data_IF_680694168900
#
_entry.id   IF_680694168900
#
_cell.length_a   1.000
_cell.length_b   1.000
_cell.length_c   1.000
_cell.angle_alpha   90.00
_cell.angle_beta   90.00
_cell.angle_gamma   90.00
#
_symmetry.space_group_name_H-M   'P 1'
#
loop_
_entity.id
_entity.type
_entity.pdbx_description
1 polymer ?
#
# COMPACT_ATOMS: atom_id res chain seq x y z
N UNK A 1 37.75 69.15 6.83
CA UNK A 1 37.51 68.68 8.32
C UNK A 1 37.29 69.45 9.25
N UNK A 2 36.05 68.92 10.50
CA UNK A 2 35.94 69.37 12.09
C UNK A 2 35.02 70.47 11.62
N UNK A 3 33.57 70.43 12.16
CA UNK A 3 33.74 70.67 13.35
C UNK A 3 32.08 70.00 14.36
N UNK A 4 32.04 69.61 15.19
CA UNK A 4 30.79 69.20 16.25
C UNK A 4 30.07 70.10 16.50
N UNK A 5 28.71 70.24 17.15
CA UNK A 5 27.98 70.19 17.95
C UNK A 5 26.39 70.48 18.11
N UNK A 6 25.80 69.31 19.15
CA UNK A 6 24.45 69.15 19.33
C UNK A 6 23.56 70.08 20.19
N UNK A 7 22.70 70.21 20.89
CA UNK A 7 21.71 68.83 21.51
C UNK A 7 20.23 69.39 21.52
N UNK A 8 19.65 68.77 21.62
CA UNK A 8 17.60 68.84 21.95
C UNK A 8 17.30 67.74 22.64
N UNK A 9 17.30 67.72 23.87
CA UNK A 9 16.43 66.05 24.07
C UNK A 9 14.93 66.09 24.61
N UNK A 10 14.41 64.54 24.50
CA UNK A 10 13.39 64.38 25.24
C UNK A 10 12.90 62.82 25.44
N UNK A 11 13.59 61.68 25.78
CA UNK A 11 12.52 60.68 26.03
C UNK A 11 11.47 60.99 27.14
N UNK A 12 10.66 60.23 27.65
CA UNK A 12 10.31 58.97 27.16
C UNK A 12 8.92 58.21 27.11
N UNK A 13 8.94 56.61 26.87
CA UNK A 13 7.74 55.67 27.63
C UNK A 13 7.29 55.05 26.22
N UNK A 14 7.14 54.08 26.18
CA UNK A 14 6.45 52.65 26.15
C UNK A 14 5.23 52.82 25.86
N UNK A 15 4.07 52.50 25.16
CA UNK A 15 2.60 51.90 24.96
C UNK A 15 2.72 50.94 23.65
N UNK A 16 2.07 49.94 24.83
CA UNK A 16 2.16 48.54 23.81
C UNK A 16 0.70 48.08 23.96
N UNK A 17 -0.19 48.24 23.08
CA UNK A 17 -1.45 47.77 22.40
C UNK A 17 -1.88 47.60 21.25
N UNK A 18 -1.99 45.71 21.08
CA UNK A 18 -2.75 45.58 19.65
C UNK A 18 -3.89 46.25 19.17
N UNK A 19 -4.18 46.30 18.07
CA UNK A 19 -5.80 46.33 17.68
C UNK A 19 -5.87 45.89 15.91
N UNK A 20 -6.36 44.84 16.13
CA UNK A 20 -6.67 43.53 15.46
C UNK A 20 -6.74 44.13 13.78
N UNK A 21 -6.45 43.39 12.78
CA UNK A 21 -6.79 43.31 11.01
C UNK A 21 -7.43 42.36 11.01
N UNK A 22 -8.10 42.27 11.12
CA UNK A 22 -9.50 41.17 10.23
C UNK A 22 -9.37 40.99 9.50
N UNK A 23 -8.75 40.35 8.70
CA UNK A 23 -8.56 39.82 7.07
C UNK A 23 -8.76 38.53 6.81
N UNK A 24 -10.64 38.12 6.32
CA UNK A 24 -11.23 37.63 5.37
C UNK A 24 -10.64 37.75 4.08
N UNK A 25 -10.06 36.67 3.89
CA UNK A 25 -10.02 36.27 2.59
C UNK A 25 -8.98 35.13 2.57
N UNK A 26 -9.04 33.75 2.87
CA UNK A 26 -8.34 32.62 2.87
C UNK A 26 -9.53 31.32 2.50
N UNK A 27 -10.14 31.49 1.39
CA UNK A 27 -11.08 30.20 1.71
C UNK A 27 -11.79 30.05 0.61
N UNK A 28 -11.03 30.58 -0.85
CA UNK A 28 -11.47 30.43 -2.27
C UNK A 28 -10.59 29.59 -3.42
N UNK A 29 -9.43 30.18 -3.16
CA UNK A 29 -8.03 29.85 -3.84
C UNK A 29 -7.74 28.48 -3.94
N UNK A 30 -7.98 28.05 -2.98
CA UNK A 30 -6.83 26.15 -2.80
C UNK A 30 -7.93 25.58 -3.81
N UNK A 31 -9.28 25.68 -4.08
CA UNK A 31 -10.12 24.73 -4.60
C UNK A 31 -10.19 24.87 -6.15
N UNK A 32 -9.94 26.37 -6.19
CA UNK A 32 -9.94 26.50 -7.74
C UNK A 32 -8.58 25.79 -8.77
N UNK A 33 -7.92 25.68 -8.31
CA UNK A 33 -6.47 24.59 -8.63
C UNK A 33 -6.51 23.41 -8.64
N UNK A 34 -7.57 22.77 -7.63
CA UNK A 34 -7.78 21.38 -7.65
C UNK A 34 -8.71 21.14 -9.04
N UNK A 35 -9.51 21.97 -9.42
CA UNK A 35 -10.69 22.35 -10.38
C UNK A 35 -10.08 22.25 -11.51
N UNK A 36 -8.95 22.44 -11.71
CA UNK A 36 -8.11 22.97 -13.35
C UNK A 36 -7.19 21.88 -13.56
N UNK A 37 -6.72 21.05 -12.94
CA UNK A 37 -6.40 19.84 -12.89
C UNK A 37 -7.08 18.41 -14.00
N UNK A 38 -8.54 18.52 -13.71
CA UNK A 38 -9.47 17.60 -14.23
C UNK A 38 -9.69 18.22 -15.51
N UNK A 39 -9.05 18.38 -16.24
CA UNK A 39 -9.11 18.93 -18.00
C UNK A 39 -8.13 17.70 -18.76
N UNK A 40 -6.81 16.93 -18.00
CA UNK A 40 -6.17 16.36 -18.75
C UNK A 40 -5.13 15.44 -17.65
N UNK A 41 -6.08 14.96 -17.11
CA UNK A 41 -5.97 13.77 -16.02
C UNK A 41 -5.56 12.42 -17.14
N UNK A 42 -4.51 11.91 -17.45
CA UNK A 42 -4.10 10.38 -17.94
C UNK A 42 -5.46 9.59 -17.50
N UNK A 43 -6.03 9.18 -18.66
CA UNK A 43 -6.77 7.87 -18.35
C UNK A 43 -6.87 6.31 -17.45
N UNK A 44 -5.32 6.36 -17.28
CA UNK A 44 -5.24 5.42 -16.20
C UNK A 44 -5.10 5.87 -15.06
N UNK A 45 -4.71 6.85 -14.72
CA UNK A 45 -5.16 7.92 -13.34
C UNK A 45 -6.33 7.93 -12.89
N UNK A 46 -6.87 8.39 -13.97
CA UNK A 46 -8.15 8.44 -13.79
C UNK A 46 -8.98 6.96 -13.55
N UNK A 47 -8.75 5.24 -14.27
CA UNK A 47 -9.15 3.98 -14.10
C UNK A 47 -8.70 3.85 -12.34
N UNK A 48 -7.49 4.34 -12.01
CA UNK A 48 -7.31 4.48 -10.30
C UNK A 48 -7.49 5.04 -9.71
N UNK A 49 -7.95 6.40 -9.83
CA UNK A 49 -8.86 7.54 -8.96
C UNK A 49 -9.89 6.75 -8.08
N UNK A 50 -9.36 6.61 -6.78
CA UNK A 50 -9.99 6.07 -5.41
C UNK A 50 -9.75 4.76 -5.04
N UNK A 51 -8.25 4.00 -5.71
CA UNK A 51 -7.40 2.88 -5.30
C UNK A 51 -7.06 2.90 -3.81
N UNK A 52 -6.46 4.56 -3.56
CA UNK A 52 -6.05 4.23 -2.07
C UNK A 52 -7.07 4.55 -1.03
N UNK A 53 -8.29 4.73 -1.34
CA UNK A 53 -9.20 4.91 -0.87
C UNK A 53 -10.21 3.44 -0.35
N UNK A 54 -10.02 2.57 -1.30
CA UNK A 54 -10.74 1.49 -1.08
C UNK A 54 -9.43 0.34 -0.25
N UNK A 55 -8.29 0.71 -0.74
CA UNK A 55 -7.31 -0.16 -0.03
C UNK A 55 -7.09 0.18 1.62
N UNK A 56 -7.87 1.55 2.26
CA UNK A 56 -7.64 2.30 3.62
C UNK A 56 -8.87 1.61 4.15
N UNK A 57 -9.83 1.26 3.63
CA UNK A 57 -11.37 0.64 3.70
C UNK A 57 -11.17 -0.38 3.84
N UNK A 58 -10.48 -1.29 3.20
CA UNK A 58 -10.16 -3.11 3.62
C UNK A 58 -9.50 -3.06 4.19
N UNK A 59 -7.99 -1.81 4.46
CA UNK A 59 -7.38 -1.79 6.16
C UNK A 59 -8.22 -1.95 6.87
N UNK A 60 -9.29 -1.13 7.23
CA UNK A 60 -9.51 -0.70 8.65
C UNK A 60 -10.55 -1.80 8.68
N UNK A 61 -10.98 -2.34 8.18
CA UNK A 61 -11.91 -3.57 8.37
C UNK A 61 -11.44 -4.86 8.76
N UNK A 62 -9.74 -5.06 8.54
CA UNK A 62 -9.49 -6.04 8.76
C UNK A 62 -7.89 -5.76 10.13
N UNK A 63 -8.62 -5.68 11.44
CA UNK A 63 -7.67 -5.10 12.50
C UNK A 63 -7.49 -5.86 13.12
N UNK A 64 -7.45 -7.47 13.24
CA UNK A 64 -7.14 -8.28 13.89
C UNK A 64 -5.82 -8.90 13.01
N UNK A 65 -4.70 -9.94 13.72
CA UNK A 65 -3.30 -10.44 13.28
C UNK A 65 -3.90 -11.52 12.25
N UNK A 66 -4.82 -12.00 12.79
CA UNK A 66 -5.77 -13.10 12.21
C UNK A 66 -6.36 -13.07 10.85
N UNK A 67 -6.67 -12.01 10.94
CA UNK A 67 -7.64 -11.18 9.41
C UNK A 67 -6.43 -10.96 8.42
N UNK A 68 -4.86 -11.20 8.63
CA UNK A 68 -3.86 -10.62 7.71
C UNK A 68 -4.16 -11.29 6.36
N UNK A 69 -4.23 -12.79 6.35
CA UNK A 69 -4.44 -12.94 5.32
C UNK A 69 -5.52 -12.94 4.17
N UNK A 70 -6.77 -12.36 4.91
CA UNK A 70 -7.96 -12.09 4.56
C UNK A 70 -7.92 -10.62 3.81
N UNK A 71 -6.79 -10.09 4.55
CA UNK A 71 -6.65 -8.70 3.98
C UNK A 71 -5.75 -8.68 2.88
N UNK A 72 -5.15 -9.18 2.61
CA UNK A 72 -4.09 -9.83 1.59
C UNK A 72 -4.62 -10.17 -0.12
N UNK A 73 -5.55 -11.03 0.53
CA UNK A 73 -7.15 -11.52 -0.54
C UNK A 73 -7.38 -10.68 -1.17
N UNK A 74 -7.93 -9.66 0.03
CA UNK A 74 -8.68 -8.32 -0.41
C UNK A 74 -7.80 -7.67 -1.48
N UNK A 75 -7.06 -6.89 -0.79
CA UNK A 75 -5.90 -6.37 -1.90
C UNK A 75 -5.59 -7.02 -3.07
N UNK A 76 -5.14 -7.88 -3.65
CA UNK A 76 -5.55 -9.06 -4.64
C UNK A 76 -6.67 -8.74 -5.40
N UNK A 77 -7.87 -9.31 -5.04
CA UNK A 77 -9.28 -8.78 -5.93
C UNK A 77 -9.10 -6.66 -6.13
N UNK A 78 -8.65 -6.31 -5.35
CA UNK A 78 -8.93 -4.62 -5.44
C UNK A 78 -7.85 -4.90 -6.62
N UNK A 79 -6.77 -5.04 -6.63
CA UNK A 79 -5.39 -4.77 -7.91
C UNK A 79 -6.26 -5.51 -9.01
N UNK A 80 -7.05 -6.72 -8.65
CA UNK A 80 -7.78 -7.28 -10.16
C UNK A 80 -8.76 -6.73 -10.44
N UNK A 81 -9.70 -5.83 -9.84
CA UNK A 81 -10.87 -4.61 -10.52
C UNK A 81 -9.92 -3.71 -11.16
N UNK A 82 -9.06 -2.89 -10.65
CA UNK A 82 -8.63 -1.98 -10.83
C UNK A 82 -7.78 -2.38 -12.21
N UNK A 83 -7.07 -3.23 -12.51
CA UNK A 83 -6.48 -3.85 -13.55
C UNK A 83 -7.40 -4.20 -14.82
N UNK A 84 -8.37 -4.35 -14.48
CA UNK A 84 -9.72 -4.50 -15.46
C UNK A 84 -10.07 -3.06 -15.78
N UNK A 85 -10.18 -2.14 -15.04
CA UNK A 85 -10.73 -0.73 -15.70
C UNK A 85 -9.53 -0.56 -16.43
N UNK A 86 -7.93 0.02 -16.45
CA UNK A 86 -7.41 0.32 -16.65
C UNK A 86 -7.20 -0.35 -18.30
N UNK A 87 -7.05 -1.74 -17.92
CA UNK A 87 -6.92 -2.76 -19.26
C UNK A 87 -8.71 -1.89 -20.39
N UNK A 88 -9.53 -2.62 -19.83
CA UNK A 88 -10.61 -1.11 -20.32
C UNK A 88 -10.14 0.13 -21.41
N UNK A 89 -9.58 0.70 -20.48
CA UNK A 89 -8.81 2.37 -20.67
C UNK A 89 -7.95 2.48 -22.07
N UNK A 90 -7.14 1.78 -21.46
CA UNK A 90 -6.20 1.06 -23.03
C UNK A 90 -6.78 0.32 -24.39
N UNK A 91 -7.45 -0.06 -24.25
CA UNK A 91 -8.36 -0.90 -25.34
C UNK A 91 -9.25 0.70 -25.56
N UNK A 92 -9.73 1.54 -25.28
CA UNK A 92 -10.13 2.88 -25.41
C UNK A 92 -9.24 3.53 -25.98
N UNK A 93 -8.24 3.71 -25.70
CA UNK A 93 -7.07 4.39 -26.07
C UNK A 93 -7.14 4.27 -27.86
N UNK A 94 -7.28 2.82 -28.50
CA UNK A 94 -6.91 2.15 -29.20
C UNK A 94 -5.14 1.78 -29.22
N UNK A 95 -4.59 0.86 -30.17
CA UNK A 95 -3.19 -0.15 -30.15
C UNK A 95 -2.56 1.25 -30.73
N UNK A 96 -1.64 2.32 -29.94
CA UNK A 96 -0.72 3.46 -30.73
C UNK A 96 0.44 3.13 -29.95
N UNK A 97 1.33 2.02 -30.38
CA UNK A 97 2.80 1.86 -29.91
C UNK A 97 3.45 2.87 -29.37
N UNK A 98 3.25 4.28 -30.23
CA UNK A 98 4.09 5.48 -30.23
C UNK A 98 3.12 6.60 -29.05
N UNK A 99 1.98 6.46 -28.79
CA UNK A 99 1.72 7.41 -27.97
C UNK A 99 1.91 7.45 -26.84
N UNK A 100 2.54 8.74 -26.00
CA UNK A 100 2.71 8.58 -24.71
C UNK A 100 1.86 7.64 -23.31
N UNK A 101 0.50 8.27 -23.76
CA UNK A 101 -0.89 7.52 -22.95
C UNK A 101 -0.78 6.10 -23.10
N UNK A 102 -0.80 5.63 -24.41
CA UNK A 102 -1.09 4.14 -24.79
C UNK A 102 0.02 3.50 -23.82
N UNK A 103 1.43 3.62 -23.68
CA UNK A 103 3.00 3.44 -23.05
C UNK A 103 2.67 3.81 -21.47
N UNK A 104 2.48 4.38 -21.06
CA UNK A 104 1.85 4.46 -19.61
C UNK A 104 0.90 3.83 -19.48
N UNK A 105 -0.30 3.67 -19.92
CA UNK A 105 -1.49 2.92 -19.42
C UNK A 105 -0.80 1.70 -19.53
N UNK A 106 -0.03 0.78 -20.41
CA UNK A 106 0.72 -0.21 -20.66
C UNK A 106 1.63 -0.48 -18.53
N UNK A 107 2.39 0.26 -18.89
CA UNK A 107 3.21 0.56 -17.53
C UNK A 107 2.26 0.00 -15.89
N UNK A 108 1.12 1.08 -16.39
CA UNK A 108 0.08 0.83 -14.82
C UNK A 108 -0.27 -0.52 -15.15
N UNK A 109 -0.71 -1.20 -15.94
CA UNK A 109 -1.09 -2.58 -16.22
C UNK A 109 -0.20 -3.57 -16.03
N UNK A 110 1.55 -3.18 -16.11
CA UNK A 110 2.33 -4.01 -15.49
C UNK A 110 2.22 -3.82 -13.72
N UNK A 111 2.58 -3.02 -13.80
CA UNK A 111 2.45 -2.46 -12.08
C UNK A 111 1.63 -3.02 -11.24
N UNK A 112 0.44 -2.99 -11.88
CA UNK A 112 -0.60 -3.45 -11.17
C UNK A 112 -1.12 -5.26 -11.32
N UNK A 113 -0.23 -5.78 -12.28
CA UNK A 113 -0.50 -7.37 -12.40
C UNK A 113 0.90 -7.85 -10.99
N UNK A 114 2.09 -7.00 -10.90
CA UNK A 114 3.00 -7.28 -9.70
C UNK A 114 2.52 -6.83 -8.69
N UNK A 115 1.72 -5.86 -8.19
CA UNK A 115 1.52 -5.86 -7.10
C UNK A 115 -0.03 -6.75 -6.36
N UNK A 116 -0.59 -7.22 -7.62
CA UNK A 116 -1.84 -8.34 -7.14
C UNK A 116 -1.14 -9.82 -6.83
N UNK A 117 -0.04 -9.72 -7.99
CA UNK A 117 0.70 -11.40 -7.69
C UNK A 117 1.77 -11.06 -6.39
N UNK A 118 2.13 -10.09 -6.23
CA UNK A 118 2.88 -9.58 -4.84
C UNK A 118 1.83 -10.02 -3.87
N UNK A 119 0.26 -9.56 -3.59
CA UNK A 119 -0.45 -9.67 -2.14
C UNK A 119 -0.63 -10.99 -2.46
N UNK A 120 -0.69 -12.27 -3.33
CA UNK A 120 -0.98 -13.33 -3.76
C UNK A 120 -0.50 -14.23 -2.84
N UNK A 121 1.11 -13.48 -3.29
CA UNK A 121 2.75 -14.62 -3.13
C UNK A 121 2.27 -14.49 -0.85
N UNK A 122 2.36 -12.95 -0.98
CA UNK A 122 2.32 -12.68 0.77
C UNK A 122 0.78 -13.49 1.14
N UNK A 123 -0.47 -13.71 1.02
CA UNK A 123 -0.99 -14.26 1.69
C UNK A 123 -1.04 -15.29 1.72
N UNK A 124 -0.50 -16.04 0.64
CA UNK A 124 -0.02 -17.75 0.85
C UNK A 124 1.24 -17.38 1.41
N UNK A 125 1.94 -17.24 2.05
CA UNK A 125 2.91 -17.21 3.11
C UNK A 125 2.61 -16.85 4.56
N UNK A 126 2.02 -15.92 4.74
CA UNK A 126 1.33 -14.88 5.45
C UNK A 126 0.16 -16.27 6.72
N UNK A 127 -0.48 -16.98 5.59
CA UNK A 127 -1.14 -17.91 5.62
C UNK A 127 -0.97 -19.25 6.44
N UNK A 128 0.56 -19.51 5.58
CA UNK A 128 1.24 -20.80 6.50
C UNK A 128 2.27 -20.71 7.67
N UNK A 129 2.16 -19.36 7.61
CA UNK A 129 3.19 -18.90 8.87
C UNK A 129 2.00 -19.07 10.28
N UNK A 130 1.05 -18.23 10.24
CA UNK A 130 0.04 -18.40 11.43
C UNK A 130 -0.96 -19.89 11.36
N UNK A 131 -0.68 -20.57 10.09
CA UNK A 131 -1.10 -21.81 10.61
C UNK A 131 0.32 -22.99 11.32
N UNK A 132 1.34 -22.33 10.85
CA UNK A 132 2.22 -23.08 11.46
C UNK A 132 2.45 -22.71 13.43
N UNK A 133 2.06 -21.50 13.27
CA UNK A 133 2.47 -20.76 14.46
C UNK A 133 0.82 -21.47 15.96
N UNK A 134 -0.41 -21.37 15.07
CA UNK A 134 -1.57 -22.48 15.51
C UNK A 134 -0.99 -23.25 15.88
N UNK A 135 -0.20 -23.88 14.91
CA UNK A 135 -0.02 -25.84 15.59
C UNK A 135 0.52 -26.19 16.33
N UNK A 136 1.89 -25.14 16.29
CA UNK A 136 2.94 -25.12 17.10
C UNK A 136 1.98 -24.66 18.83
N UNK A 137 1.30 -23.70 18.85
CA UNK A 137 0.52 -23.33 20.08
C UNK A 137 -0.69 -24.63 20.57
N UNK A 138 -1.38 -25.06 19.73
CA UNK A 138 -2.17 -26.24 19.90
C UNK A 138 -1.58 -27.28 20.73
N UNK A 139 -0.16 -27.67 20.23
CA UNK A 139 0.56 -28.81 20.39
C UNK A 139 1.50 -28.61 21.38
N UNK A 140 1.53 -27.90 22.26
CA UNK A 140 2.42 -27.48 23.20
C UNK A 140 3.82 -28.74 23.52
N UNK A 141 4.63 -28.23 23.04
CA UNK A 141 6.25 -28.42 23.78
C UNK A 141 6.52 -30.37 23.13
N UNK A 142 5.28 -30.59 22.37
CA UNK A 142 5.15 -32.06 22.07
C UNK A 142 5.84 -31.83 20.50
N UNK A 143 6.85 -31.72 21.26
CA UNK A 143 8.29 -32.27 19.82
C UNK A 143 7.47 -33.63 19.02
N UNK A 144 7.30 -33.11 17.55
CA UNK A 144 6.73 -34.91 17.03
C UNK A 144 8.23 -35.23 16.59
N UNK A 145 8.57 -36.07 17.70
CA UNK A 145 9.31 -37.37 17.19
C UNK A 145 8.36 -37.95 16.25
N UNK A 146 8.64 -38.40 15.28
CA UNK A 146 8.37 -38.91 13.96
C UNK A 146 8.82 -40.00 14.83
N UNK A 147 8.56 -41.04 15.42
CA UNK A 147 8.84 -42.20 15.59
C UNK A 147 9.39 -42.71 14.45
N UNK A 148 10.74 -42.84 14.00
CA UNK A 148 11.19 -43.28 13.10
C UNK A 148 11.67 -44.98 12.72
N UNK A 149 10.77 -45.82 13.68
CA UNK A 149 10.05 -47.20 13.43
C UNK A 149 9.40 -47.31 12.58
N UNK A 150 8.36 -46.33 12.24
CA UNK A 150 6.94 -46.70 11.51
C UNK A 150 7.08 -46.69 10.00
N UNK A 151 7.33 -47.82 9.68
CA UNK A 151 6.64 -48.30 8.10
C UNK A 151 5.63 -47.11 7.22
N UNK A 152 6.10 -45.76 7.07
CA UNK A 152 4.86 -45.00 6.46
C UNK A 152 5.64 -44.96 5.09
N UNK A 153 4.36 -45.12 4.02
CA UNK A 153 4.68 -44.68 2.31
C UNK A 153 5.90 -43.54 2.35
N UNK A 154 6.40 -43.34 1.49
CA UNK A 154 7.33 -42.62 1.30
C UNK A 154 6.56 -40.75 0.77
N UNK A 155 5.07 -40.92 0.95
CA UNK A 155 4.48 -39.99 0.41
C UNK A 155 3.92 -39.77 1.77
N UNK A 156 3.79 -40.16 3.43
CA UNK A 156 3.76 -39.93 4.56
C UNK A 156 5.01 -39.46 5.06
N UNK A 157 6.14 -39.85 4.69
CA UNK A 157 7.38 -39.55 4.99
C UNK A 157 7.78 -38.02 4.20
N UNK A 158 7.49 -37.56 3.22
CA UNK A 158 7.60 -36.02 2.80
C UNK A 158 6.29 -35.52 3.30
N UNK A 159 5.38 -35.70 3.21
CA UNK A 159 3.99 -34.70 4.32
C UNK A 159 4.36 -34.81 5.32
N UNK A 160 5.33 -35.70 6.38
CA UNK A 160 5.46 -35.12 8.09
C UNK A 160 6.81 -34.21 7.56
N UNK A 161 7.85 -34.71 6.55
CA UNK A 161 9.09 -33.48 6.50
C UNK A 161 8.51 -32.21 5.99
N UNK A 162 7.87 -31.84 5.31
CA UNK A 162 6.77 -30.93 4.71
C UNK A 162 6.04 -30.09 5.99
N UNK A 163 5.66 -31.21 6.75
CA UNK A 163 4.94 -30.23 7.93
C UNK A 163 5.75 -30.03 9.02
N UNK A 164 7.14 -30.66 9.50
CA UNK A 164 8.28 -29.91 9.64
C UNK A 164 8.92 -29.10 9.58
N UNK A 165 9.33 -29.26 7.99
CA UNK A 165 10.25 -27.83 7.75
C UNK A 165 9.45 -26.59 7.09
N UNK A 166 9.39 -26.02 8.04
CA UNK A 166 8.97 -24.42 7.28
C UNK A 166 9.60 -24.09 6.21
N UNK A 167 10.92 -24.19 5.94
CA UNK A 167 11.52 -23.83 4.70
C UNK A 167 11.41 -24.01 3.61
N UNK A 168 11.23 -25.33 3.77
CA UNK A 168 11.01 -26.09 2.31
C UNK A 168 9.65 -25.77 1.97
N UNK A 169 8.87 -26.16 2.87
CA UNK A 169 7.34 -25.59 2.56
C UNK A 169 6.67 -24.28 1.79
N UNK A 170 7.40 -23.25 2.68
CA UNK A 170 7.42 -21.88 1.75
C UNK A 170 7.76 -21.87 0.67
N UNK A 171 9.68 -22.52 0.51
CA UNK A 171 10.39 -22.68 -0.65
C UNK A 171 9.16 -23.11 -1.89
N UNK A 172 8.43 -24.31 -1.65
CA UNK A 172 7.37 -25.15 -2.31
C UNK A 172 6.01 -24.15 -2.78
N UNK A 173 5.76 -23.15 -2.08
CA UNK A 173 4.28 -22.28 -2.04
C UNK A 173 4.86 -21.33 -3.23
N UNK A 174 6.39 -21.09 -3.23
CA UNK A 174 6.92 -19.78 -3.90
C UNK A 174 7.15 -20.60 -5.20
N UNK A 175 7.09 -21.56 -5.11
CA UNK A 175 7.15 -22.58 -6.97
C UNK A 175 5.51 -23.04 -7.74
N UNK A 176 4.80 -22.95 -6.40
CA UNK A 176 3.94 -23.24 -6.82
C UNK A 176 3.06 -21.78 -7.26
N UNK A 177 3.36 -20.70 -7.25
CA UNK A 177 3.24 -19.29 -7.61
C UNK A 177 4.10 -18.67 -8.36
#
# INVERSE_FOLDING_TARGET
MGNFAAPGANMPLRGTSNVSANFEASDVTTSMSESSELATEHPAVVATAGMHADFMEAYNAHTSREDVGTLAEKYAILCDSYLAKVIKVTQSIGYCKDEPEWMEAIACQTLLTEERDTWKLMGALLRDRLKADEFMEQRGDSTIFVDGSREGSDREIVKAFMARDSFVRQAQLVVDW
#
